data_IF_186082053391
#
_entry.id   IF_186082053391
#
_cell.length_a   1.000
_cell.length_b   1.000
_cell.length_c   1.000
_cell.angle_alpha   90.00
_cell.angle_beta   90.00
_cell.angle_gamma   90.00
#
_symmetry.space_group_name_H-M   'P 1'
#
loop_
_entity.id
_entity.type
_entity.pdbx_description
1 polymer ?
#
# COMPACT_ATOMS: atom_id res chain seq x y z
N UNK A 1 22.25 -4.28 -14.76
CA UNK A 1 21.35 -4.59 -14.18
C UNK A 1 21.27 -4.70 -14.15
N UNK A 2 21.08 -4.62 -14.00
CA UNK A 2 20.40 -5.06 -13.55
C UNK A 2 20.35 -5.55 -13.16
N UNK A 3 20.32 -5.95 -13.04
CA UNK A 3 20.10 -6.20 -13.37
C UNK A 3 20.09 -6.64 -12.58
N UNK A 4 20.12 -6.04 -12.51
CA UNK A 4 20.20 -6.91 -12.80
C UNK A 4 19.79 -7.40 -12.17
N UNK A 5 19.88 -7.27 -11.77
CA UNK A 5 19.76 -7.80 -11.81
C UNK A 5 18.74 -8.76 -11.43
N UNK A 6 18.37 -8.69 -11.30
CA UNK A 6 18.16 -9.64 -11.76
C UNK A 6 17.71 -10.23 -11.22
N UNK A 7 17.29 -10.61 -11.42
CA UNK A 7 16.90 -11.37 -11.65
C UNK A 7 16.80 -11.99 -11.42
N UNK A 8 17.04 -12.41 -11.72
CA UNK A 8 16.83 -13.55 -11.41
C UNK A 8 16.21 -14.49 -12.06
N UNK A 9 16.47 -15.13 -12.18
CA UNK A 9 15.77 -15.40 -13.13
C UNK A 9 14.99 -15.57 -12.14
N UNK A 10 14.19 -15.72 -11.99
CA UNK A 10 13.24 -15.90 -12.24
C UNK A 10 12.76 -14.32 -11.53
N UNK A 11 12.42 -14.10 -12.70
CA UNK A 11 12.33 -12.84 -12.26
C UNK A 11 12.97 -11.86 -11.61
N UNK A 12 13.54 -11.24 -11.62
CA UNK A 12 14.38 -11.07 -11.24
C UNK A 12 13.80 -9.63 -10.07
N UNK A 13 13.80 -9.90 -9.56
CA UNK A 13 13.24 -9.08 -8.65
C UNK A 13 14.30 -8.61 -7.36
N UNK A 14 14.00 -7.05 -7.11
CA UNK A 14 15.41 -6.89 -6.49
C UNK A 14 15.72 -7.48 -5.04
N UNK A 15 16.53 -8.03 -4.54
CA UNK A 15 17.13 -8.65 -3.46
C UNK A 15 16.19 -8.50 -2.23
N UNK A 16 16.10 -7.09 -2.11
CA UNK A 16 15.36 -6.40 -1.02
C UNK A 16 14.19 -6.18 -1.06
N UNK A 17 13.27 -7.05 -2.24
CA UNK A 17 11.43 -6.85 -2.04
C UNK A 17 11.43 -7.89 -1.81
N UNK A 18 10.01 -7.39 -1.13
CA UNK A 18 9.30 -9.08 -0.02
C UNK A 18 8.09 -8.73 -0.47
N UNK A 19 7.53 -9.36 -0.85
CA UNK A 19 5.96 -9.66 -1.48
C UNK A 19 4.94 -9.76 -0.36
N UNK A 20 5.61 -10.12 0.98
CA UNK A 20 4.76 -10.11 2.34
C UNK A 20 4.73 -8.60 2.49
N UNK A 21 5.22 -7.69 2.16
CA UNK A 21 5.36 -6.57 3.18
C UNK A 21 4.75 -4.86 2.12
N UNK A 22 4.01 -3.98 2.28
CA UNK A 22 3.43 -3.45 2.03
C UNK A 22 4.45 -2.62 1.01
N UNK A 23 4.79 -2.01 0.22
CA UNK A 23 5.49 -1.51 -0.17
C UNK A 23 4.98 -0.21 -1.34
N UNK A 24 5.30 0.92 -1.49
CA UNK A 24 5.36 2.16 -2.39
C UNK A 24 5.57 1.44 -4.20
N UNK A 25 4.60 0.93 -4.88
CA UNK A 25 5.57 0.67 -6.09
C UNK A 25 5.89 1.26 -7.23
N UNK A 26 5.29 2.67 -6.59
CA UNK A 26 5.60 3.62 -8.21
C UNK A 26 7.20 3.81 -7.30
N UNK A 27 7.11 4.17 -6.62
CA UNK A 27 8.90 4.64 -5.96
C UNK A 27 9.95 3.39 -6.19
N UNK A 28 9.41 2.23 -6.07
CA UNK A 28 10.36 1.00 -6.60
C UNK A 28 10.17 1.00 -8.07
N UNK A 29 9.71 1.03 -8.89
CA UNK A 29 9.41 1.12 -10.32
C UNK A 29 10.57 2.77 -10.57
N UNK A 30 10.53 3.79 -9.88
CA UNK A 30 11.72 4.91 -10.05
C UNK A 30 13.34 4.36 -9.94
N UNK A 31 13.52 3.73 -8.81
CA UNK A 31 14.27 2.94 -8.28
C UNK A 31 15.13 1.78 -8.93
N UNK A 32 14.26 1.07 -9.47
CA UNK A 32 14.92 -0.59 -10.01
C UNK A 32 14.82 -0.48 -11.65
N UNK A 33 13.59 0.39 -12.02
CA UNK A 33 13.39 0.24 -13.68
C UNK A 33 12.60 -0.64 -13.98
N UNK A 34 12.30 -1.49 -12.73
CA UNK A 34 11.66 -2.82 -13.58
C UNK A 34 10.84 -3.21 -11.96
N UNK A 35 9.70 -3.85 -12.64
CA UNK A 35 8.68 -4.68 -11.54
C UNK A 35 8.15 -6.06 -12.10
N UNK A 36 7.87 -6.73 -11.27
CA UNK A 36 7.27 -7.85 -11.75
C UNK A 36 6.10 -7.88 -13.29
N UNK A 37 6.24 -8.64 -13.67
CA UNK A 37 5.85 -8.30 -15.58
C UNK A 37 4.17 -8.44 -15.61
N UNK A 38 4.18 -9.60 -14.33
CA UNK A 38 2.22 -9.91 -14.12
C UNK A 38 2.17 -8.24 -13.05
N UNK A 39 2.47 -7.65 -12.99
CA UNK A 39 1.90 -6.50 -12.02
C UNK A 39 1.53 -5.41 -13.26
N UNK A 40 2.73 -5.60 -14.30
CA UNK A 40 1.93 -4.40 -14.34
C UNK A 40 1.36 -4.20 -16.20
N UNK A 41 0.37 -6.08 -16.41
CA UNK A 41 0.45 -5.68 -17.30
C UNK A 41 -0.89 -5.01 -17.41
N UNK A 42 -1.61 -4.65 -16.53
CA UNK A 42 -3.22 -3.74 -16.45
C UNK A 42 -2.89 -2.12 -15.36
N UNK A 43 -1.36 -1.66 -15.77
CA UNK A 43 -1.67 -0.52 -14.58
C UNK A 43 -0.83 0.42 -15.25
N UNK A 44 -1.38 1.62 -15.14
CA UNK A 44 -1.11 3.09 -16.21
C UNK A 44 0.40 3.95 -14.89
N UNK A 45 1.66 3.49 -14.91
CA UNK A 45 2.30 3.58 -14.03
C UNK A 45 2.69 5.73 -14.64
N UNK A 46 2.27 5.74 -15.49
CA UNK A 46 3.01 7.44 -15.76
C UNK A 46 1.80 8.38 -15.31
N UNK A 47 0.10 7.99 -15.15
CA UNK A 47 -0.73 8.68 -14.70
C UNK A 47 -1.21 8.19 -13.39
N UNK A 48 -0.65 7.18 -12.90
CA UNK A 48 -1.41 7.25 -11.32
C UNK A 48 -0.17 6.85 -10.78
N UNK A 49 -0.24 6.86 -8.82
CA UNK A 49 0.42 5.90 -8.31
C UNK A 49 0.60 5.19 -7.84
N UNK A 50 0.96 4.01 -7.51
CA UNK A 50 0.26 2.20 -7.16
C UNK A 50 1.18 2.56 -5.55
N UNK A 51 0.29 1.98 -4.56
CA UNK A 51 0.58 0.98 -3.38
C UNK A 51 0.49 -0.68 -3.50
N UNK A 52 1.54 -1.10 -3.26
CA UNK A 52 1.24 -2.66 -3.02
C UNK A 52 0.73 -3.26 -1.48
N UNK A 53 -0.40 -3.94 -1.37
CA UNK A 53 -0.40 -4.17 0.05
C UNK A 53 0.23 -5.56 -0.18
N UNK A 54 1.24 -5.94 0.83
CA UNK A 54 1.78 -7.00 1.07
C UNK A 54 0.78 -8.51 1.31
N UNK A 55 1.47 -9.52 0.86
CA UNK A 55 0.73 -10.51 1.64
C UNK A 55 0.24 -11.16 2.62
N UNK A 56 1.35 -10.53 3.56
CA UNK A 56 0.96 -11.17 4.91
C UNK A 56 0.64 -9.61 6.04
N UNK A 57 0.20 -8.42 5.09
CA UNK A 57 -0.72 -7.18 5.38
C UNK A 57 -2.13 -7.24 5.71
N UNK A 58 -2.80 -7.85 6.89
CA UNK A 58 -4.38 -7.96 6.88
C UNK A 58 -5.07 -6.81 7.30
N UNK A 59 -4.40 -5.67 7.34
CA UNK A 59 -4.69 -4.38 8.29
C UNK A 59 -6.09 -3.97 7.78
N UNK A 60 -6.16 -3.71 6.76
CA UNK A 60 -7.56 -3.86 5.70
C UNK A 60 -8.46 -4.37 5.67
N UNK A 61 -8.82 -5.61 5.59
CA UNK A 61 -9.33 -6.67 5.00
C UNK A 61 -10.31 -6.41 5.90
N UNK A 62 -11.62 -6.65 5.22
CA UNK A 62 -11.99 -6.95 4.46
C UNK A 62 -11.90 -5.60 3.22
N UNK A 63 -12.15 -5.09 3.64
CA UNK A 63 -11.48 -3.52 2.47
C UNK A 63 -10.52 -3.37 1.52
N UNK A 64 -9.52 -3.98 1.95
CA UNK A 64 -8.76 -4.08 0.90
C UNK A 64 -7.82 -5.40 1.44
N UNK A 65 -7.65 -6.24 0.76
CA UNK A 65 -7.32 -7.90 0.29
C UNK A 65 -5.64 -7.84 0.52
N UNK A 66 -4.84 -8.65 1.34
CA UNK A 66 -3.70 -8.93 1.35
C UNK A 66 -3.47 -9.15 -0.55
N UNK A 67 -2.33 -8.38 -0.81
CA UNK A 67 -1.91 -8.86 -2.14
C UNK A 67 -2.39 -7.79 -2.70
N UNK A 68 -3.22 -6.77 -3.24
CA UNK A 68 -3.98 -6.01 -3.78
C UNK A 68 -2.72 -4.79 -4.35
N UNK A 69 -2.79 -4.26 -5.30
CA UNK A 69 -2.39 -3.30 -6.26
C UNK A 69 -3.64 -2.22 -5.57
N UNK A 70 -3.56 -0.74 -4.97
CA UNK A 70 -4.32 0.42 -4.96
C UNK A 70 -3.27 1.43 -5.42
N UNK A 71 -4.60 2.18 -5.78
CA UNK A 71 -4.36 3.80 -6.86
C UNK A 71 -4.32 4.75 -5.50
N UNK A 72 -3.10 5.48 -5.01
CA UNK A 72 -2.94 6.63 -4.48
C UNK A 72 -2.96 7.77 -5.03
N UNK A 73 -4.00 8.89 -4.45
CA UNK A 73 -3.92 10.05 -4.77
C UNK A 73 -2.83 10.71 -4.21
N UNK A 74 -1.28 11.38 -4.51
CA UNK A 74 -0.16 12.01 -3.46
C UNK A 74 -0.89 13.05 -3.53
N UNK A 75 -2.06 13.62 -4.14
CA UNK A 75 -2.14 15.28 -4.15
C UNK A 75 -3.04 15.61 -2.77
N UNK A 76 -3.57 13.97 -2.31
CA UNK A 76 -4.39 14.27 -0.93
C UNK A 76 -3.70 13.82 0.42
N UNK A 77 -2.93 14.95 0.79
CA UNK A 77 -2.17 14.23 1.85
C UNK A 77 -2.19 14.44 2.94
N UNK A 78 -3.92 15.70 3.90
CA UNK A 78 -3.68 15.65 4.55
C UNK A 78 -5.11 14.96 5.02
N UNK A 79 -5.17 14.82 6.38
CA UNK A 79 -5.45 13.98 7.31
C UNK A 79 -7.12 14.35 7.43
N UNK A 80 -8.32 13.80 6.41
CA UNK A 80 -9.55 14.28 6.84
C UNK A 80 -10.26 13.46 8.46
N UNK A 81 -10.66 14.49 9.22
CA UNK A 81 -11.51 14.79 10.14
C UNK A 81 -12.74 14.30 10.64
N UNK A 82 -13.33 14.53 9.26
CA UNK A 82 -14.55 14.37 9.49
C UNK A 82 -15.32 13.99 7.36
N UNK A 83 -16.38 13.93 7.80
CA UNK A 83 -16.99 14.11 5.88
C UNK A 83 -17.50 12.45 5.85
N UNK A 84 -17.56 11.61 6.29
CA UNK A 84 -17.84 10.23 6.20
C UNK A 84 -19.04 9.89 6.52
N UNK A 85 -19.59 8.70 6.35
CA UNK A 85 -20.60 8.18 6.79
C UNK A 85 -20.96 6.67 7.34
N UNK A 86 -19.96 5.98 6.89
CA UNK A 86 -19.70 4.78 6.39
C UNK A 86 -18.37 4.32 6.64
N UNK A 87 -18.03 2.78 7.08
CA UNK A 87 -16.47 3.03 6.98
C UNK A 87 -15.92 2.57 5.04
N UNK A 88 -16.73 2.64 4.67
CA UNK A 88 -16.74 2.57 3.40
C UNK A 88 -16.14 3.53 2.11
N UNK A 89 -16.99 5.01 3.16
CA UNK A 89 -16.59 6.33 2.33
C UNK A 89 -15.18 6.96 3.65
N UNK A 90 -14.89 6.47 4.12
CA UNK A 90 -13.78 6.68 5.46
C UNK A 90 -12.29 6.61 4.32
N UNK A 91 -11.86 7.76 4.47
CA UNK A 91 -10.26 8.12 3.88
C UNK A 91 -9.27 7.22 4.48
N UNK A 92 -9.13 5.95 3.45
CA UNK A 92 -7.86 5.35 4.15
C UNK A 92 -6.55 5.83 3.31
N UNK A 93 -5.43 5.74 3.92
CA UNK A 93 -4.32 6.59 3.69
C UNK A 93 -3.41 5.53 3.34
N UNK A 94 -1.90 6.03 2.23
CA UNK A 94 -0.61 5.21 2.33
C UNK A 94 0.33 6.10 2.72
N UNK A 95 0.95 5.17 3.93
CA UNK A 95 2.15 6.55 4.67
C UNK A 95 3.56 5.41 4.61
N UNK A 96 4.09 6.27 4.87
CA UNK A 96 5.99 5.83 4.88
C UNK A 96 6.33 6.04 6.26
N UNK A 97 6.60 5.14 6.87
CA UNK A 97 7.60 5.51 8.31
C UNK A 97 8.99 5.01 7.83
N UNK A 98 9.69 4.91 9.10
CA UNK A 98 11.39 4.75 8.91
C UNK A 98 11.47 2.91 8.45
N UNK A 99 10.38 2.26 8.85
CA UNK A 99 10.80 0.63 8.76
C UNK A 99 9.54 0.35 7.30
N UNK A 100 8.94 0.87 7.12
CA UNK A 100 7.93 0.46 5.62
C UNK A 100 6.90 1.73 5.67
N UNK A 101 6.33 1.33 5.29
CA UNK A 101 4.40 1.65 4.80
C UNK A 101 3.81 1.02 5.46
N UNK A 102 2.67 1.56 5.47
CA UNK A 102 1.50 1.14 6.64
C UNK A 102 0.16 2.00 5.17
N UNK A 103 -0.98 1.32 5.47
CA UNK A 103 -2.29 1.54 4.88
C UNK A 103 -3.32 1.34 6.16
N UNK A 104 -4.09 2.26 6.23
CA UNK A 104 -4.79 2.48 7.15
C UNK A 104 -5.93 3.89 7.07
N UNK A 105 -6.81 3.82 8.28
CA UNK A 105 -7.63 4.68 8.60
C UNK A 105 -6.63 5.81 9.30
N UNK A 106 -6.56 6.91 9.27
CA UNK A 106 -6.05 8.01 10.07
C UNK A 106 -6.98 9.47 10.93
N UNK A 107 -6.17 9.19 11.97
CA UNK A 107 -6.97 10.22 13.08
C UNK A 107 -5.60 11.04 13.78
N UNK A 108 -5.68 12.25 14.20
CA UNK A 108 -4.73 12.99 14.76
C UNK A 108 -5.59 13.64 16.34
N UNK A 109 -4.24 13.07 17.53
CA UNK A 109 -4.44 13.26 18.31
C UNK A 109 -3.00 13.52 19.04
N UNK A 110 -3.16 15.20 19.75
CA UNK A 110 -1.91 15.39 20.41
C UNK A 110 -0.92 15.28 20.14
N UNK A 111 -0.55 16.01 18.73
CA UNK A 111 0.77 15.84 17.69
C UNK A 111 1.02 14.82 17.43
N UNK A 112 -0.07 13.50 17.64
CA UNK A 112 0.15 12.10 16.73
C UNK A 112 -0.57 11.86 15.63
N UNK A 113 0.19 10.72 14.93
CA UNK A 113 -1.34 10.33 13.72
C UNK A 113 -1.01 8.69 14.01
N UNK A 114 -2.24 8.41 14.36
CA UNK A 114 -3.06 7.13 14.85
C UNK A 114 -3.49 6.58 12.77
N UNK A 115 -3.10 5.52 12.98
CA UNK A 115 -3.38 5.01 12.06
C UNK A 115 -4.20 3.56 12.64
N UNK A 116 -5.26 3.44 11.84
CA UNK A 116 -6.67 2.45 12.66
C UNK A 116 -6.74 1.58 11.31
N UNK A 117 -6.56 0.27 11.80
CA UNK A 117 -6.77 -1.20 11.03
C UNK A 117 -8.49 -1.18 10.71
N UNK A 118 -8.70 -1.98 10.11
CA UNK A 118 -9.48 -2.18 10.30
C UNK A 118 -9.82 -3.65 11.12
N UNK A 119 -11.31 -3.47 12.06
CA UNK A 119 -11.48 -3.82 13.20
C UNK A 119 -11.49 -5.39 12.98
N UNK A 120 -11.86 -6.12 11.64
CA UNK A 120 -12.39 -7.51 11.53
C UNK A 120 -10.82 -7.96 11.32
N UNK A 121 -9.68 -7.51 11.31
CA UNK A 121 -8.45 -7.80 10.53
C UNK A 121 -7.28 -8.28 11.80
N UNK A 122 -7.72 -7.81 13.28
CA UNK A 122 -7.45 -7.92 14.56
C UNK A 122 -5.98 -7.50 14.97
N UNK A 123 -6.03 -6.60 13.83
CA UNK A 123 -4.13 -5.80 13.47
C UNK A 123 -4.45 -4.45 15.51
N UNK A 124 -3.50 -4.54 15.57
CA UNK A 124 -3.14 -3.54 16.37
C UNK A 124 -3.10 -2.24 15.86
N UNK A 125 -3.86 -0.74 16.27
CA UNK A 125 -3.48 0.58 16.20
C UNK A 125 -2.05 0.52 16.25
N UNK A 126 -1.49 1.87 15.42
CA UNK A 126 0.10 2.57 15.41
C UNK A 126 -0.35 3.67 15.45
N UNK A 127 0.86 4.44 16.28
CA UNK A 127 0.73 5.57 16.78
C UNK A 127 1.91 6.24 16.47
N UNK A 128 2.31 7.13 16.03
CA UNK A 128 3.74 8.15 15.46
C UNK A 128 3.70 9.61 16.04
N UNK A 129 4.49 9.68 16.29
CA UNK A 129 4.67 11.40 16.32
C UNK A 129 4.43 11.74 14.50
N UNK A 130 4.21 12.77 14.67
CA UNK A 130 3.88 13.23 13.69
C UNK A 130 3.57 15.02 13.11
N UNK A 131 4.53 15.44 12.20
CA UNK A 131 5.40 14.73 11.30
C UNK A 131 6.63 14.10 11.33
N UNK A 132 7.16 14.06 12.28
CA UNK A 132 8.60 13.54 12.03
C UNK A 132 9.01 12.28 12.26
N UNK A 133 7.59 11.10 12.43
CA UNK A 133 8.16 9.41 12.28
C UNK A 133 7.15 8.83 11.20
N UNK A 134 6.43 10.16 10.59
CA UNK A 134 5.73 9.40 9.50
C UNK A 134 5.13 10.17 8.44
N UNK A 135 5.17 10.08 7.04
CA UNK A 135 5.08 10.88 6.41
C UNK A 135 3.56 10.38 5.66
N UNK A 136 2.34 11.25 4.93
CA UNK A 136 1.42 10.67 4.27
C UNK A 136 2.07 10.24 2.75
N UNK A 137 1.79 9.87 2.19
CA UNK A 137 2.42 9.42 0.64
C UNK A 137 1.18 10.25 0.10
N UNK A 138 -0.13 9.76 0.10
CA UNK A 138 -1.38 10.18 0.03
C UNK A 138 -2.49 8.99 0.23
N UNK A 139 -4.21 9.63 -0.66
CA UNK A 139 -5.35 8.57 -0.20
C UNK A 139 -5.36 7.35 -1.19
N UNK A 140 -5.54 6.60 -0.45
CA UNK A 140 -6.49 5.22 -1.48
C UNK A 140 -7.54 5.85 -2.12
N UNK A 141 -7.62 5.51 -3.39
CA UNK A 141 -9.14 5.98 -4.15
C UNK A 141 -9.71 4.57 -4.18
N UNK A 142 -8.61 3.48 -5.06
CA UNK A 142 -9.29 1.96 -5.41
C UNK A 142 -8.63 1.20 -4.83
N UNK A 143 -8.95 0.53 -5.15
CA UNK A 143 -7.91 -1.14 -5.41
C UNK A 143 -8.27 -1.49 -6.90
N UNK A 144 -6.97 -1.15 -7.32
CA UNK A 144 -6.84 -1.34 -8.70
C UNK A 144 -6.64 -2.88 -9.32
N UNK A 145 -6.26 -3.65 -8.69
CA UNK A 145 -6.19 -5.08 -8.85
C UNK A 145 -6.16 -5.82 -6.94
N UNK A 146 -6.65 -7.02 -7.22
CA UNK A 146 -6.25 -8.10 -6.05
C UNK A 146 -5.16 -9.01 -6.56
N UNK A 147 -3.54 -9.49 -6.19
CA UNK A 147 -3.56 -10.81 -7.08
C UNK A 147 -4.13 -12.20 -5.92
N UNK A 148 -4.23 -11.78 -4.96
CA UNK A 148 -4.85 -12.68 -4.01
C UNK A 148 -5.92 -13.41 -4.63
N UNK A 149 -7.18 -12.63 -4.98
CA UNK A 149 -8.51 -13.17 -5.68
C UNK A 149 -8.30 -13.91 -6.71
N UNK A 150 -7.13 -13.09 -7.93
CA UNK A 150 -7.51 -13.47 -8.94
C UNK A 150 -6.11 -15.17 -8.62
N UNK A 151 -5.46 -15.43 -7.63
CA UNK A 151 -5.03 -16.53 -7.80
C UNK A 151 -6.13 -18.15 -6.98
N UNK A 152 -6.66 -17.32 -5.70
CA UNK A 152 -7.65 -18.34 -5.36
C UNK A 152 -8.71 -18.41 -6.72
N UNK A 153 -8.94 -17.78 -7.66
CA UNK A 153 -9.72 -17.96 -9.01
C UNK A 153 -9.29 -19.16 -9.49
N UNK A 154 -8.45 -19.26 -10.08
CA UNK A 154 -7.38 -20.16 -10.72
C UNK A 154 -7.13 -21.63 -9.76
N UNK A 155 -7.64 -21.47 -8.98
CA UNK A 155 -7.50 -22.92 -8.04
C UNK A 155 -8.63 -23.73 -8.03
N UNK A 156 -9.57 -22.31 -8.20
CA UNK A 156 -10.58 -23.30 -8.56
C UNK A 156 -11.43 -23.92 -9.78
#
# INVERSE_FOLDING_TARGET
MMARAQIGDHGFLDPGFDLGRTAFLSRLVQQWGTVPLTMLSNIDLRNYRYGYIGTEDWSMFPLIPPGSLVVIDDTKRKIATSGWNSEFDRPIYFLEHREGYVCGWCSMSDGRLIVQPHPASNCEVESYAYPNEIEVVGQVTRVAMSLEAGHRRNRS
#
